data_IF_332073807959
#
_entry.id   IF_332073807959
#
_cell.length_a   1.000
_cell.length_b   1.000
_cell.length_c   1.000
_cell.angle_alpha   90.00
_cell.angle_beta   90.00
_cell.angle_gamma   90.00
#
_symmetry.space_group_name_H-M   'P 1'
#
loop_
_entity.id
_entity.type
_entity.pdbx_description
1 polymer ?
#
# COMPACT_ATOMS: atom_id res chain seq x y z
N UNK A 1 -22.29 5.83 -1.66
CA UNK A 1 -21.80 5.75 -0.71
C UNK A 1 -21.35 5.65 0.46
N UNK A 2 -21.09 4.14 -0.02
CA UNK A 2 -20.66 3.74 1.45
C UNK A 2 -19.60 3.94 1.80
N UNK A 3 -19.41 4.65 3.68
CA UNK A 3 -18.65 5.14 4.03
C UNK A 3 -17.58 3.63 4.01
N UNK A 4 -16.35 4.11 3.34
CA UNK A 4 -15.41 2.70 3.75
C UNK A 4 -14.56 2.96 4.76
N UNK A 5 -14.30 1.79 5.57
CA UNK A 5 -14.09 1.64 6.50
C UNK A 5 -12.53 2.24 6.93
N UNK A 6 -12.66 2.99 8.39
CA UNK A 6 -11.00 3.63 8.37
C UNK A 6 -10.29 2.71 8.96
N UNK A 7 -10.52 1.32 8.71
CA UNK A 7 -9.60 0.49 9.32
C UNK A 7 -10.23 -0.81 8.60
N UNK A 8 -8.84 -1.56 7.97
CA UNK A 8 -9.09 -2.23 7.57
C UNK A 8 -8.41 -4.24 7.94
N UNK A 9 -8.69 -3.95 9.51
CA UNK A 9 -8.73 -4.32 10.28
C UNK A 9 -9.31 -6.09 10.17
N UNK A 10 -10.47 -5.91 10.18
CA UNK A 10 -11.65 -6.36 10.56
C UNK A 10 -11.50 -7.13 8.39
N UNK A 11 -11.23 -6.36 7.68
CA UNK A 11 -11.34 -6.41 6.41
C UNK A 11 -10.13 -7.86 6.29
N UNK A 12 -9.12 -7.63 6.73
CA UNK A 12 -7.90 -8.92 6.79
C UNK A 12 -8.19 -9.78 7.64
N UNK A 13 -9.06 -9.87 8.78
CA UNK A 13 -9.27 -11.21 9.30
C UNK A 13 -10.21 -11.75 8.91
N UNK A 14 -10.93 -11.04 8.43
CA UNK A 14 -12.12 -11.84 7.27
C UNK A 14 -11.56 -12.92 6.39
N UNK A 15 -10.81 -12.10 5.63
CA UNK A 15 -9.89 -12.65 4.33
C UNK A 15 -9.25 -13.88 5.15
N UNK A 16 -8.67 -14.23 6.17
CA UNK A 16 -7.50 -14.84 6.79
C UNK A 16 -8.49 -16.07 7.00
N UNK A 17 -9.63 -15.82 7.90
CA UNK A 17 -10.41 -16.62 8.33
C UNK A 17 -11.41 -17.69 6.83
N UNK A 18 -11.60 -16.84 6.07
CA UNK A 18 -11.90 -17.33 4.77
C UNK A 18 -11.24 -18.00 4.15
N UNK A 19 -10.08 -17.74 3.47
CA UNK A 19 -8.80 -18.23 2.93
C UNK A 19 -8.55 -19.69 3.47
N UNK A 20 -8.56 -19.63 4.81
CA UNK A 20 -8.36 -20.72 5.75
C UNK A 20 -9.41 -21.69 5.74
N UNK A 21 -10.85 -20.89 5.44
CA UNK A 21 -11.87 -21.55 5.43
C UNK A 21 -12.36 -22.96 4.09
N UNK A 22 -11.40 -22.18 2.98
CA UNK A 22 -11.36 -22.45 1.81
C UNK A 22 -10.45 -23.88 1.27
N UNK A 23 -9.37 -24.00 2.85
CA UNK A 23 -8.50 -24.75 2.73
C UNK A 23 -7.52 -24.52 1.91
N UNK A 24 -7.05 -23.16 1.62
CA UNK A 24 -6.01 -22.69 0.88
C UNK A 24 -5.01 -22.26 1.96
N UNK A 25 -3.88 -21.55 1.27
CA UNK A 25 -2.97 -21.43 2.25
C UNK A 25 -2.24 -20.10 2.05
N UNK A 26 -1.79 -19.50 2.68
CA UNK A 26 -1.13 -18.22 2.91
C UNK A 26 0.36 -17.86 2.84
N UNK A 27 0.94 -16.85 1.81
CA UNK A 27 2.28 -16.63 2.13
C UNK A 27 2.57 -14.94 2.43
N UNK A 28 2.94 -15.24 3.34
CA UNK A 28 3.20 -13.50 3.77
C UNK A 28 4.47 -12.92 3.01
N UNK A 29 3.63 -11.76 1.99
CA UNK A 29 4.52 -11.11 1.01
C UNK A 29 4.11 -10.12 0.14
N UNK A 30 4.21 -9.24 0.18
CA UNK A 30 3.95 -7.88 -0.65
C UNK A 30 4.25 -7.92 -2.19
N UNK A 31 3.63 -8.32 -3.56
CA UNK A 31 3.85 -7.80 -4.47
C UNK A 31 4.19 -6.42 -4.99
N UNK A 32 4.50 -5.94 -5.62
CA UNK A 32 5.00 -4.83 -6.25
C UNK A 32 4.87 -4.52 -7.34
N UNK A 33 3.85 -4.44 -7.87
CA UNK A 33 3.02 -4.47 -9.05
C UNK A 33 4.22 -3.46 -10.49
N UNK A 34 5.02 -2.51 -9.80
CA UNK A 34 5.67 -1.89 -10.53
C UNK A 34 6.92 -2.80 -11.52
N UNK A 35 7.08 -3.82 -10.46
CA UNK A 35 8.51 -4.72 -10.49
C UNK A 35 7.93 -6.12 -11.55
N UNK A 36 6.66 -6.40 -11.33
CA UNK A 36 6.27 -7.84 -12.48
C UNK A 36 5.17 -7.46 -12.71
N UNK A 37 4.69 -8.34 -13.73
CA UNK A 37 4.29 -8.39 -14.66
C UNK A 37 2.32 -9.16 -13.92
N UNK A 38 1.45 -7.69 -14.09
CA UNK A 38 0.55 -7.90 -12.81
C UNK A 38 -0.63 -8.03 -14.07
N UNK A 39 -2.10 -8.30 -13.19
CA UNK A 39 -3.30 -7.90 -13.11
C UNK A 39 -4.18 -7.28 -12.13
N UNK A 40 -4.85 -6.34 -11.73
CA UNK A 40 -5.70 -5.91 -10.57
C UNK A 40 -7.28 -6.51 -10.67
N UNK A 41 -7.64 -6.83 -9.96
CA UNK A 41 -9.06 -7.51 -10.10
C UNK A 41 -9.93 -6.16 -10.27
N UNK A 42 -10.99 -5.95 -11.05
CA UNK A 42 -11.85 -5.58 -10.57
C UNK A 42 -13.12 -5.48 -10.13
N UNK A 43 -13.35 -5.64 -8.62
CA UNK A 43 -15.08 -6.15 -7.68
C UNK A 43 -15.74 -4.95 -8.35
N UNK A 44 -15.65 -4.31 -8.87
CA UNK A 44 -17.13 -3.41 -9.39
C UNK A 44 -17.58 -2.95 -7.96
N UNK A 45 -18.92 -2.77 -8.30
CA UNK A 45 -19.93 -1.98 -6.72
C UNK A 45 -19.89 -3.71 -5.95
N UNK A 46 -19.35 -4.21 -5.87
CA UNK A 46 -19.52 -5.52 -4.81
C UNK A 46 -18.55 -5.51 -3.69
N UNK A 47 -18.87 -5.39 -2.70
CA UNK A 47 -17.54 -4.55 -1.34
C UNK A 47 -16.92 -6.48 -0.73
N UNK A 48 -17.72 -7.18 -1.57
CA UNK A 48 -17.35 -8.65 -1.00
C UNK A 48 -16.30 -9.24 -2.13
N UNK A 49 -16.58 -8.76 -3.40
CA UNK A 49 -15.54 -9.08 -4.81
C UNK A 49 -13.99 -9.68 -4.15
N UNK A 50 -13.55 -9.63 -3.07
CA UNK A 50 -12.27 -10.24 -2.53
C UNK A 50 -12.68 -11.74 -2.70
N UNK A 51 -14.03 -12.02 -1.93
CA UNK A 51 -14.35 -13.34 -1.99
C UNK A 51 -14.54 -14.80 -3.22
N UNK A 52 -15.00 -13.59 -4.56
CA UNK A 52 -14.94 -14.35 -5.79
C UNK A 52 -13.52 -14.31 -5.87
N UNK A 53 -12.65 -13.26 -5.66
CA UNK A 53 -11.10 -13.51 -5.88
C UNK A 53 -9.88 -14.37 -5.95
N UNK A 54 -10.13 -14.96 -4.27
CA UNK A 54 -10.07 -15.77 -3.56
C UNK A 54 -10.58 -17.50 -3.88
N UNK A 55 -12.12 -17.41 -4.38
CA UNK A 55 -12.32 -18.64 -5.01
C UNK A 55 -11.71 -18.83 -6.39
N UNK A 56 -12.15 -18.09 -6.81
CA UNK A 56 -11.15 -17.80 -8.77
C UNK A 56 -9.83 -18.93 -8.38
N UNK A 57 -9.07 -18.05 -7.32
CA UNK A 57 -7.62 -18.89 -7.06
C UNK A 57 -7.51 -20.40 -7.02
N UNK A 58 -8.40 -20.54 -5.84
CA UNK A 58 -9.37 -21.90 -5.49
C UNK A 58 -9.69 -22.55 -6.61
N UNK A 59 -10.32 -21.98 -7.55
CA UNK A 59 -10.43 -23.11 -9.04
C UNK A 59 -9.54 -23.19 -9.77
N UNK A 60 -8.71 -22.41 -10.26
CA UNK A 60 -7.32 -22.11 -10.93
C UNK A 60 -6.31 -23.36 -9.93
N UNK A 61 -6.37 -23.64 -8.82
CA UNK A 61 -5.19 -24.81 -8.08
C UNK A 61 -4.32 -23.90 -7.99
N UNK A 62 -4.65 -22.74 -7.55
CA UNK A 62 -3.29 -21.74 -6.63
C UNK A 62 -3.10 -22.37 -5.30
N UNK A 63 -1.44 -22.72 -5.47
CA UNK A 63 -1.06 -23.73 -4.28
C UNK A 63 -0.96 -23.00 -3.26
N UNK A 64 -0.87 -21.68 -2.93
CA UNK A 64 -1.12 -20.60 -2.31
C UNK A 64 -1.34 -19.04 -2.56
N UNK A 65 -1.86 -18.32 -2.03
CA UNK A 65 -2.16 -16.83 -2.07
C UNK A 65 -1.17 -15.89 -1.05
N UNK A 66 -0.21 -14.88 -1.69
CA UNK A 66 0.21 -14.07 -1.22
C UNK A 66 -1.02 -13.28 -0.36
N UNK A 67 -0.72 -12.36 0.77
CA UNK A 67 -1.48 -11.58 1.52
C UNK A 67 -0.45 -10.57 2.33
N UNK A 68 -0.39 -9.82 2.28
CA UNK A 68 -0.20 -8.44 2.75
C UNK A 68 -0.65 -7.29 3.76
N UNK A 69 -0.58 -6.84 4.22
CA UNK A 69 -1.29 -5.90 5.04
C UNK A 69 -0.46 -4.82 5.61
N UNK A 70 -1.05 -3.55 5.75
CA UNK A 70 0.16 -2.60 6.53
C UNK A 70 -0.89 -1.56 7.19
N UNK A 71 -0.21 -1.03 8.38
CA UNK A 71 -0.69 -0.67 9.86
C UNK A 71 0.02 0.81 9.72
N UNK A 72 -0.18 1.78 9.65
CA UNK A 72 -0.07 3.03 10.02
C UNK A 72 0.70 3.07 11.44
N UNK A 73 1.74 2.80 11.82
CA UNK A 73 3.04 2.83 13.00
C UNK A 73 3.37 4.62 13.40
N UNK A 74 3.53 4.44 14.30
CA UNK A 74 3.68 5.86 15.35
C UNK A 74 4.91 6.45 14.40
N UNK A 75 5.70 6.16 14.70
CA UNK A 75 7.40 6.31 14.20
C UNK A 75 7.73 6.29 12.62
N UNK A 76 6.76 5.56 12.01
CA UNK A 76 6.48 5.77 10.65
C UNK A 76 6.39 6.96 10.18
N UNK A 77 5.05 7.62 10.51
CA UNK A 77 4.32 9.13 10.45
C UNK A 77 5.32 10.10 11.24
N UNK A 78 5.73 9.84 12.35
CA UNK A 78 6.45 10.77 13.05
C UNK A 78 8.01 11.19 12.04
N UNK A 79 8.40 10.09 11.50
CA UNK A 79 9.55 10.53 10.73
C UNK A 79 9.00 11.39 9.36
N UNK A 80 8.05 10.79 8.18
CA UNK A 80 7.19 11.65 7.29
C UNK A 80 6.74 12.92 7.99
N UNK A 81 6.53 13.25 9.06
CA UNK A 81 6.11 14.58 9.80
C UNK A 81 7.33 15.49 9.67
N UNK A 82 8.35 14.76 10.12
CA UNK A 82 9.55 15.41 9.87
C UNK A 82 10.38 15.77 8.63
N UNK A 83 10.59 15.02 7.88
CA UNK A 83 10.90 14.73 6.65
C UNK A 83 10.40 16.32 6.25
N UNK A 84 8.98 16.03 6.28
CA UNK A 84 7.97 17.34 5.44
C UNK A 84 8.26 18.64 5.81
N UNK A 85 8.56 18.72 7.32
CA UNK A 85 8.53 19.79 8.53
C UNK A 85 10.10 20.87 8.07
N UNK A 86 11.05 19.48 7.48
CA UNK A 86 12.06 20.38 7.31
C UNK A 86 12.61 20.41 5.59
N UNK A 87 11.77 20.00 4.54
CA UNK A 87 11.81 19.89 3.27
C UNK A 87 11.58 21.57 3.20
N UNK A 88 12.49 21.76 2.02
CA UNK A 88 12.50 23.43 1.73
C UNK A 88 11.07 23.88 0.71
N UNK A 89 10.78 22.86 -0.37
CA UNK A 89 9.45 23.03 -0.84
C UNK A 89 7.91 22.49 -0.02
N UNK A 90 8.17 21.82 0.71
CA UNK A 90 6.88 20.99 1.62
C UNK A 90 6.07 22.41 1.80
N UNK A 91 4.77 22.37 1.55
CA UNK A 91 3.29 23.58 2.04
C UNK A 91 3.12 23.00 3.78
N UNK A 92 2.61 24.11 4.10
CA UNK A 92 2.05 23.77 5.49
C UNK A 92 0.89 22.93 5.23
N UNK A 93 -0.07 22.90 4.01
CA UNK A 93 -1.09 22.03 4.51
C UNK A 93 -0.81 20.39 4.27
N UNK A 94 0.43 19.46 4.20
CA UNK A 94 1.07 18.76 4.12
C UNK A 94 1.46 18.48 4.96
N UNK A 95 2.02 19.10 6.12
CA UNK A 95 2.45 19.30 7.02
C UNK A 95 1.04 18.75 8.32
N UNK A 96 -0.15 19.59 8.20
CA UNK A 96 -1.13 19.46 9.01
C UNK A 96 -1.86 18.41 8.38
N UNK A 97 -2.20 17.56 6.47
CA UNK A 97 -2.47 16.28 6.69
C UNK A 97 -1.47 15.24 7.32
N UNK A 98 -0.47 15.59 7.07
CA UNK A 98 0.22 14.74 8.00
C UNK A 98 0.29 14.30 9.19
N UNK A 99 0.06 15.73 10.14
CA UNK A 99 -0.62 15.82 11.69
C UNK A 99 -1.91 15.10 11.78
N UNK A 100 -2.88 15.47 11.11
CA UNK A 100 -4.18 14.61 10.92
C UNK A 100 -4.49 13.30 11.15
N UNK A 101 -3.23 12.58 10.02
CA UNK A 101 -2.99 11.01 10.22
C UNK A 101 -3.00 10.08 11.20
N UNK A 102 -2.31 11.37 12.49
CA UNK A 102 -2.16 10.79 13.08
C UNK A 102 -3.10 9.74 14.52
N UNK A 103 -4.42 10.47 14.13
CA UNK A 103 -5.79 9.93 14.86
C UNK A 103 -6.13 8.26 13.80
N UNK A 104 -5.00 8.04 12.84
CA UNK A 104 -5.58 6.60 12.52
C UNK A 104 -4.07 5.53 12.81
N UNK A 105 -3.06 6.15 13.69
CA UNK A 105 -2.20 5.18 14.07
C UNK A 105 -2.47 4.13 14.74
N UNK A 106 -2.05 2.80 14.45
CA UNK A 106 -2.33 1.53 14.88
C UNK A 106 -3.65 0.88 13.60
N UNK A 107 -4.15 1.91 13.06
CA UNK A 107 -5.28 1.12 11.98
C UNK A 107 -4.42 0.37 10.74
N UNK A 108 -5.45 -1.00 10.23
CA UNK A 108 -4.73 -1.50 8.97
C UNK A 108 -5.31 -0.24 7.65
N UNK A 109 -4.42 0.21 6.73
CA UNK A 109 -4.25 1.12 6.24
C UNK A 109 -4.79 0.62 4.57
N UNK A 110 -3.97 -0.90 4.14
CA UNK A 110 -4.08 -1.49 3.11
C UNK A 110 -3.90 -2.97 3.20
N UNK A 111 -4.31 -3.88 3.03
CA UNK A 111 -4.21 -4.97 2.48
C UNK A 111 -4.03 -5.61 0.77
N UNK A 112 -3.15 -6.20 0.53
CA UNK A 112 -2.90 -6.87 -0.94
C UNK A 112 -3.69 -8.43 -0.54
N UNK A 113 -4.10 -9.21 -1.08
CA UNK A 113 -3.88 -11.09 -2.18
C UNK A 113 -3.57 -10.43 -3.13
N UNK A 114 -2.72 -11.80 -3.51
CA UNK A 114 -2.27 -12.06 -4.92
C UNK A 114 -1.89 -13.29 -4.99
N UNK A 115 -2.17 -13.75 -6.76
CA UNK A 115 -1.84 -15.70 -6.72
C UNK A 115 -1.11 -15.52 -8.19
N UNK A 116 -0.46 -16.06 -8.27
CA UNK A 116 0.24 -16.13 -9.59
C UNK A 116 -0.52 -17.43 -10.73
N UNK A 117 -0.64 -16.69 -11.77
CA UNK A 117 -0.69 -18.07 -12.59
C UNK A 117 -0.17 -18.00 -14.19
N UNK A 118 0.02 -19.36 -14.27
CA UNK A 118 0.91 -18.65 -15.76
C UNK A 118 1.77 -17.72 -16.00
N UNK A 119 2.55 -17.52 -15.40
CA UNK A 119 3.53 -16.19 -15.54
C UNK A 119 3.03 -14.49 -14.96
N UNK A 120 1.73 -14.79 -14.71
CA UNK A 120 1.40 -13.36 -14.39
C UNK A 120 0.34 -13.46 -12.91
N UNK A 121 0.60 -12.71 -12.05
CA UNK A 121 -0.05 -12.29 -10.54
C UNK A 121 -1.13 -11.60 -10.89
N UNK A 122 -1.97 -12.19 -10.71
CA UNK A 122 -3.67 -11.27 -10.47
C UNK A 122 -3.06 -10.86 -8.72
N UNK A 123 -4.00 -9.65 -8.69
CA UNK A 123 -3.97 -8.95 -7.49
C UNK A 123 -5.25 -8.66 -7.20
N UNK A 124 -5.56 -8.65 -5.62
CA UNK A 124 -6.70 -7.76 -5.32
C UNK A 124 -5.95 -6.63 -4.30
N UNK A 125 -6.71 -5.39 -3.92
CA UNK A 125 -6.18 -4.68 -3.03
C UNK A 125 -7.75 -4.24 -2.39
N UNK A 126 -7.58 -3.71 -1.13
CA UNK A 126 -8.18 -2.64 -0.78
C UNK A 126 -7.35 -1.55 0.16
N UNK A 127 -7.50 -0.37 0.03
CA UNK A 127 -7.07 0.65 0.64
C UNK A 127 -8.06 1.78 1.21
N UNK A 128 -8.07 2.71 2.15
CA UNK A 128 -8.29 3.63 3.12
C UNK A 128 -8.10 4.89 1.98
N UNK A 129 -8.74 5.90 2.18
CA UNK A 129 -8.25 7.43 1.99
C UNK A 129 -7.48 7.58 2.83
N UNK A 130 -7.46 7.52 3.86
CA UNK A 130 -6.14 8.38 4.71
C UNK A 130 -4.87 7.76 4.33
N UNK A 131 -4.75 6.40 3.80
CA UNK A 131 -3.97 5.32 3.37
C UNK A 131 -3.40 6.24 2.27
N UNK A 132 -4.36 5.97 0.90
CA UNK A 132 -4.43 7.07 -0.42
C UNK A 132 -3.18 8.39 -0.22
N UNK A 133 -3.94 9.10 0.83
CA UNK A 133 -3.27 10.45 1.40
C UNK A 133 -1.65 10.27 1.97
N UNK A 134 -1.19 9.33 2.97
CA UNK A 134 -0.27 8.82 3.30
C UNK A 134 0.68 8.75 2.15
N UNK A 135 0.27 7.39 1.47
CA UNK A 135 0.88 7.29 0.26
C UNK A 135 1.41 8.77 -0.46
N UNK A 136 0.42 9.87 -1.07
CA UNK A 136 0.84 10.84 -1.51
C UNK A 136 1.72 11.99 -0.78
N UNK A 137 2.06 11.57 0.46
CA UNK A 137 2.71 12.19 1.28
C UNK A 137 4.04 11.40 1.63
N UNK A 138 4.22 10.38 1.32
CA UNK A 138 5.89 9.92 1.03
C UNK A 138 6.33 10.32 -0.24
N UNK A 139 5.69 9.87 -0.92
CA UNK A 139 6.26 10.34 -2.43
C UNK A 139 6.47 12.17 -3.04
N UNK A 140 5.32 12.87 -1.92
CA UNK A 140 6.14 14.42 -2.00
C UNK A 140 7.49 14.50 -1.19
N UNK A 141 7.43 13.69 -0.01
CA UNK A 141 8.90 13.43 0.80
C UNK A 141 9.92 13.25 0.29
N UNK A 142 9.94 12.39 -0.70
CA UNK A 142 11.22 11.81 -1.34
C UNK A 142 11.43 12.35 -2.15
N UNK A 143 10.79 13.30 -3.38
CA UNK A 143 10.92 13.57 -4.38
C UNK A 143 11.92 15.27 -4.50
N UNK A 144 11.96 15.27 -3.49
CA UNK A 144 12.56 16.98 -2.93
C UNK A 144 14.04 15.85 -2.20
N UNK A 145 14.51 14.59 -2.14
CA UNK A 145 15.72 13.59 -1.99
C UNK A 145 16.39 13.80 -3.28
N UNK A 146 16.01 14.10 -3.95
CA UNK A 146 16.76 13.56 -5.61
C UNK A 146 17.66 14.52 -6.08
N UNK A 147 17.89 15.79 -5.99
CA UNK A 147 18.62 17.11 -6.55
C UNK A 147 20.38 16.89 -5.54
N UNK A 148 20.80 15.84 -5.92
CA UNK A 148 22.19 16.12 -6.54
C UNK A 148 22.59 17.11 -6.56
N UNK A 149 23.02 18.00 -6.61
CA UNK A 149 23.05 19.51 -7.45
C UNK A 149 24.88 19.03 -7.16
N UNK A 150 25.47 18.49 -8.82
CA UNK A 150 26.37 18.63 -9.24
C UNK A 150 27.37 19.82 -9.44
N UNK A 151 28.27 20.33 -7.89
CA UNK A 151 29.09 21.33 -8.67
C UNK A 151 29.44 21.45 -9.89
N UNK A 152 29.94 22.41 -10.58
CA UNK A 152 30.08 22.36 -12.43
C UNK A 152 31.81 22.23 -11.56
N UNK A 153 32.06 21.06 -12.22
CA UNK A 153 34.02 21.21 -11.88
C UNK A 153 34.45 22.04 -12.30
N UNK A 154 35.26 22.94 -11.38
CA UNK A 154 36.33 23.48 -11.47
C UNK A 154 37.53 23.42 -12.19
N UNK A 155 37.62 23.28 -13.53
CA UNK A 155 38.47 22.74 -14.37
C UNK A 155 39.50 24.00 -14.68
N UNK A 156 40.88 23.75 -13.36
CA UNK A 156 41.98 24.53 -13.47
C UNK A 156 42.38 24.69 -14.34
N UNK A 157 42.29 25.29 -15.68
CA UNK A 157 43.74 25.48 -16.79
C UNK A 157 44.68 25.56 -16.28
N UNK A 158 45.82 25.63 -16.52
CA UNK A 158 46.91 25.86 -16.10
C UNK A 158 47.38 27.00 -16.88
#
# INVERSE_FOLDING_TARGET
>A
MSAASDDLTGLKDDMVAFIEGHGMRRFHGFVDYEEVQCVMWEGGDNPEAWKDFVELAKASAAPFLTMHSWVLKRDDLEELIRRLSTGEYTNVEDVEDARWLRTYIGKTGFVQLGWAYQGTIFLYEANTDWYERYQRLLEVSEDFGGIAIDEPDQDDET
#
